data_IF_591318352432
#
_entry.id   IF_591318352432
#
_cell.length_a   1.000
_cell.length_b   1.000
_cell.length_c   1.000
_cell.angle_alpha   90.00
_cell.angle_beta   90.00
_cell.angle_gamma   90.00
#
_symmetry.space_group_name_H-M   'P 1'
#
loop_
_entity.id
_entity.type
_entity.pdbx_description
1 polymer ?
#
# COMPACT_ATOMS: atom_id res chain seq x y z
N UNK A 1 17.17 -21.57 -2.56
CA UNK A 1 15.67 -21.95 -3.37
C UNK A 1 14.35 -22.95 -2.58
N UNK A 2 13.75 -22.84 -2.05
CA UNK A 2 12.91 -24.37 -1.68
C UNK A 2 12.32 -25.21 -2.28
N UNK A 3 12.58 -26.78 -2.30
CA UNK A 3 12.58 -27.40 -3.25
C UNK A 3 11.16 -27.67 -3.89
N UNK A 4 9.76 -27.38 -3.30
CA UNK A 4 8.42 -27.26 -3.32
C UNK A 4 8.22 -25.99 -4.50
N UNK A 5 9.48 -25.19 -4.37
CA UNK A 5 8.81 -23.95 -5.74
C UNK A 5 8.83 -24.36 -6.79
N UNK A 6 7.09 -23.96 -7.42
CA UNK A 6 6.88 -23.78 -9.09
C UNK A 6 6.33 -22.66 -9.57
N UNK A 7 6.26 -22.28 -10.26
CA UNK A 7 5.85 -21.19 -11.11
C UNK A 7 5.22 -21.74 -12.46
N UNK A 8 4.45 -21.50 -12.77
CA UNK A 8 3.68 -21.21 -14.00
C UNK A 8 2.96 -19.94 -14.38
N UNK A 9 3.41 -20.15 -15.77
CA UNK A 9 3.32 -18.87 -16.66
C UNK A 9 2.63 -19.67 -17.50
N UNK A 10 0.82 -18.80 -18.07
CA UNK A 10 0.02 -19.37 -19.26
C UNK A 10 -0.14 -21.11 -18.65
N UNK A 11 0.16 -22.01 -19.45
CA UNK A 11 0.25 -23.19 -19.39
C UNK A 11 1.38 -23.85 -19.48
N UNK A 12 2.64 -23.19 -19.34
CA UNK A 12 3.37 -23.92 -18.16
C UNK A 12 3.88 -23.47 -17.52
N UNK A 13 4.15 -25.02 -16.55
CA UNK A 13 4.87 -24.93 -15.40
C UNK A 13 6.36 -25.56 -15.15
N UNK A 14 6.75 -24.39 -14.15
CA UNK A 14 8.22 -24.54 -13.90
C UNK A 14 9.13 -24.68 -12.55
N UNK A 15 9.78 -25.89 -12.46
CA UNK A 15 10.40 -26.28 -10.97
C UNK A 15 11.54 -26.50 -11.17
N UNK A 16 12.59 -26.71 -10.17
CA UNK A 16 13.62 -27.42 -9.92
C UNK A 16 14.60 -26.50 -10.78
N UNK A 17 15.74 -27.76 -11.68
CA UNK A 17 16.44 -27.44 -12.95
C UNK A 17 16.05 -26.60 -13.84
N UNK A 18 14.37 -27.29 -14.59
CA UNK A 18 13.82 -26.92 -15.07
C UNK A 18 13.27 -24.91 -15.37
N UNK A 19 13.14 -24.70 -14.47
CA UNK A 19 13.12 -22.97 -13.85
C UNK A 19 14.21 -22.96 -14.37
N UNK A 20 15.88 -23.20 -13.44
CA UNK A 20 17.08 -22.60 -13.51
C UNK A 20 17.43 -22.78 -15.31
N UNK A 21 17.23 -23.76 -16.02
CA UNK A 21 17.51 -23.75 -17.43
C UNK A 21 16.04 -22.57 -18.02
N UNK A 22 15.73 -22.56 -17.49
CA UNK A 22 14.41 -21.06 -17.74
C UNK A 22 15.15 -19.62 -17.93
N UNK A 23 15.49 -19.55 -17.03
CA UNK A 23 16.06 -18.38 -16.24
C UNK A 23 17.04 -17.60 -16.78
N UNK A 24 18.11 -18.88 -17.29
CA UNK A 24 19.48 -18.60 -17.73
C UNK A 24 19.75 -18.42 -18.95
N UNK A 25 18.82 -18.58 -19.89
CA UNK A 25 18.20 -19.11 -21.51
C UNK A 25 18.36 -16.75 -21.69
N UNK A 26 18.92 -16.82 -22.72
CA UNK A 26 18.48 -15.56 -23.51
C UNK A 26 16.68 -14.93 -23.56
N UNK A 27 16.74 -13.93 -23.64
CA UNK A 27 15.25 -13.55 -23.42
C UNK A 27 14.59 -14.28 -25.21
N UNK A 28 13.38 -14.75 -25.29
CA UNK A 28 13.51 -14.98 -26.16
C UNK A 28 12.69 -14.22 -26.95
N UNK A 29 13.36 -13.86 -27.76
CA UNK A 29 12.19 -13.21 -28.91
C UNK A 29 10.45 -13.42 -29.15
N UNK A 30 9.78 -12.11 -28.98
CA UNK A 30 8.34 -11.92 -29.31
C UNK A 30 8.30 -12.29 -27.71
N UNK A 31 8.69 -12.71 -26.59
CA UNK A 31 8.37 -13.06 -25.24
C UNK A 31 7.21 -11.40 -24.41
N UNK A 32 5.97 -11.85 -23.90
CA UNK A 32 5.94 -10.25 -23.48
C UNK A 32 6.41 -9.90 -22.29
N UNK A 33 6.79 -8.30 -22.30
CA UNK A 33 7.77 -7.93 -21.73
C UNK A 33 7.79 -7.82 -20.00
N UNK A 34 6.17 -8.23 -19.15
CA UNK A 34 5.90 -8.97 -18.28
C UNK A 34 6.63 -10.39 -17.70
N UNK A 35 6.68 -11.24 -18.41
CA UNK A 35 7.18 -12.56 -18.56
C UNK A 35 8.78 -12.68 -18.46
N UNK A 36 9.45 -11.44 -19.16
CA UNK A 36 10.72 -11.36 -19.70
C UNK A 36 11.16 -11.10 -18.02
N UNK A 37 10.41 -9.86 -17.43
CA UNK A 37 10.55 -8.83 -15.87
C UNK A 37 10.65 -10.32 -15.32
N UNK A 38 10.17 -11.04 -15.05
CA UNK A 38 10.17 -12.36 -14.09
C UNK A 38 11.46 -13.24 -14.33
N UNK A 39 11.38 -13.66 -15.78
CA UNK A 39 12.59 -14.58 -15.55
C UNK A 39 14.14 -13.16 -15.62
N UNK A 40 14.09 -12.23 -15.92
CA UNK A 40 15.35 -11.26 -15.17
C UNK A 40 15.49 -11.36 -14.38
N UNK A 41 14.46 -11.02 -13.04
CA UNK A 41 15.22 -11.11 -11.64
C UNK A 41 15.14 -12.39 -11.05
N UNK A 42 14.20 -13.47 -11.79
CA UNK A 42 15.14 -14.89 -11.42
C UNK A 42 16.20 -15.09 -11.79
N UNK A 43 16.75 -14.78 -12.76
CA UNK A 43 18.20 -14.55 -12.78
C UNK A 43 18.89 -14.04 -11.80
N UNK A 44 18.79 -13.12 -11.27
CA UNK A 44 18.93 -12.05 -10.56
C UNK A 44 19.07 -12.26 -8.89
N UNK A 45 18.42 -13.42 -9.08
CA UNK A 45 18.20 -13.71 -7.96
C UNK A 45 18.93 -15.00 -7.31
N UNK A 46 19.41 -15.71 -8.42
CA UNK A 46 19.85 -16.94 -8.06
C UNK A 46 21.01 -16.83 -8.78
N UNK A 47 21.99 -15.67 -9.23
CA UNK A 47 23.48 -15.35 -9.01
C UNK A 47 24.00 -15.38 -7.82
N UNK A 48 25.08 -15.34 -7.84
CA UNK A 48 25.95 -15.29 -6.37
C UNK A 48 25.80 -13.78 -6.14
N UNK A 49 25.03 -13.06 -6.21
CA UNK A 49 25.12 -11.75 -6.13
C UNK A 49 24.32 -11.58 -4.94
N UNK A 50 25.44 -10.95 -3.50
CA UNK A 50 24.36 -10.91 -2.16
C UNK A 50 23.07 -9.91 -2.23
N UNK A 51 23.43 -8.78 -3.25
CA UNK A 51 21.84 -7.98 -3.88
C UNK A 51 21.25 -8.14 -4.80
N UNK A 52 20.03 -7.52 -4.66
CA UNK A 52 19.56 -7.13 -6.19
C UNK A 52 19.22 -5.41 -6.53
N UNK A 53 18.49 -5.28 -7.96
CA UNK A 53 18.03 -4.10 -7.65
C UNK A 53 16.66 -3.84 -8.12
N UNK A 54 15.94 -3.12 -7.29
CA UNK A 54 14.03 -3.42 -8.03
C UNK A 54 14.18 -1.68 -8.00
N UNK A 55 12.82 -1.35 -8.73
CA UNK A 55 12.12 0.24 -9.03
C UNK A 55 10.96 0.27 -7.84
N UNK A 56 11.67 1.43 -6.98
CA UNK A 56 10.12 1.62 -6.00
C UNK A 56 9.25 2.81 -7.13
N UNK A 57 7.88 2.67 -7.19
CA UNK A 57 6.88 3.48 -7.31
C UNK A 57 6.95 4.55 -7.06
N UNK A 58 8.11 5.43 -5.69
CA UNK A 58 8.39 6.60 -5.26
C UNK A 58 6.94 7.41 -4.99
N UNK A 59 7.03 8.01 -3.95
CA UNK A 59 5.94 9.01 -3.46
C UNK A 59 6.51 9.97 -4.71
N UNK A 60 7.52 10.61 -5.28
CA UNK A 60 8.10 11.71 -5.78
C UNK A 60 7.27 10.89 -7.63
N UNK A 61 7.03 9.94 -7.46
CA UNK A 61 6.89 9.22 -8.91
C UNK A 61 7.53 8.89 -10.05
N UNK A 62 8.89 9.73 -9.85
CA UNK A 62 9.58 8.78 -11.07
C UNK A 62 10.80 7.78 -9.51
N UNK A 63 10.60 6.55 -10.98
CA UNK A 63 10.97 5.27 -10.39
C UNK A 63 12.37 5.29 -9.66
N UNK A 64 12.73 5.29 -8.27
CA UNK A 64 14.18 5.20 -7.66
C UNK A 64 14.24 4.00 -7.73
N UNK A 65 15.51 3.99 -8.37
CA UNK A 65 16.25 2.26 -8.36
C UNK A 65 17.07 2.39 -7.11
N UNK A 66 16.79 1.39 -6.03
CA UNK A 66 16.85 0.37 -4.90
C UNK A 66 17.99 -0.66 -4.87
N UNK A 67 19.03 -0.69 -4.05
CA UNK A 67 19.24 -2.07 -4.10
C UNK A 67 18.96 -2.87 -2.94
N UNK A 68 19.34 -3.89 -2.64
CA UNK A 68 18.08 -4.56 -1.75
C UNK A 68 19.17 -5.96 -1.54
N UNK A 69 19.47 -6.21 -0.65
CA UNK A 69 20.46 -7.63 0.27
C UNK A 69 19.16 -8.61 0.28
N UNK A 70 19.30 -10.12 -0.58
CA UNK A 70 18.76 -11.04 -0.57
C UNK A 70 18.12 -11.58 0.36
N UNK A 71 19.21 -11.44 1.65
CA UNK A 71 19.30 -12.13 3.06
C UNK A 71 17.89 -11.22 3.91
N UNK A 72 17.59 -10.15 3.55
CA UNK A 72 16.32 -8.66 4.34
C UNK A 72 14.86 -8.95 3.38
N UNK A 73 15.24 -9.55 1.94
CA UNK A 73 14.32 -10.02 1.55
C UNK A 73 13.67 -11.46 1.39
N UNK A 74 14.23 -12.49 1.85
CA UNK A 74 14.20 -13.32 2.53
C UNK A 74 13.54 -13.30 4.01
N UNK A 75 14.30 -12.54 4.81
CA UNK A 75 13.44 -12.50 6.18
C UNK A 75 12.21 -11.86 5.98
N UNK A 76 11.98 -10.50 5.06
CA UNK A 76 10.51 -10.02 5.11
C UNK A 76 9.84 -11.31 4.24
N UNK A 77 10.20 -12.12 3.30
CA UNK A 77 9.27 -12.72 3.00
C UNK A 77 8.72 -14.12 4.00
N UNK A 78 9.40 -14.16 4.95
CA UNK A 78 9.61 -15.37 5.60
C UNK A 78 8.59 -15.09 6.56
N UNK A 79 8.26 -13.69 7.39
CA UNK A 79 7.78 -12.74 8.24
C UNK A 79 6.23 -12.78 7.56
N UNK A 80 6.10 -12.45 6.20
CA UNK A 80 4.90 -12.41 5.06
C UNK A 80 4.18 -13.70 4.90
N UNK A 81 4.97 -14.92 4.95
CA UNK A 81 4.73 -16.25 4.92
C UNK A 81 3.82 -16.26 6.33
N UNK A 82 4.39 -16.45 7.10
CA UNK A 82 4.60 -17.10 8.69
C UNK A 82 2.76 -16.52 8.99
N UNK A 83 2.94 -15.18 8.86
CA UNK A 83 1.58 -14.00 9.61
C UNK A 83 0.39 -14.93 8.79
N UNK A 84 0.81 -14.69 7.04
CA UNK A 84 -0.15 -15.34 6.79
C UNK A 84 -0.43 -17.16 6.95
N UNK A 85 0.19 -18.02 7.46
CA UNK A 85 0.22 -19.14 7.77
C UNK A 85 0.25 -20.18 6.12
N UNK A 86 0.91 -19.12 5.33
CA UNK A 86 1.19 -20.15 4.10
C UNK A 86 2.44 -21.21 4.18
N UNK A 87 1.97 -22.11 3.33
CA UNK A 87 2.36 -23.78 3.70
C UNK A 87 3.55 -23.77 2.18
N UNK A 88 4.16 -24.55 2.12
CA UNK A 88 4.52 -25.14 0.64
C UNK A 88 3.60 -26.10 -0.34
N UNK A 89 3.57 -25.56 -1.13
CA UNK A 89 2.34 -26.00 -2.48
C UNK A 89 1.38 -25.24 -2.23
N UNK A 90 0.91 -24.18 -1.40
CA UNK A 90 -0.08 -23.29 -0.97
C UNK A 90 -0.03 -22.32 -2.58
N UNK A 91 -1.32 -22.47 -3.18
CA UNK A 91 -1.12 -21.41 -4.65
C UNK A 91 -0.99 -19.77 -4.09
N UNK A 92 -0.46 -19.35 -4.90
CA UNK A 92 -0.18 -17.80 -4.93
C UNK A 92 -0.25 -16.69 -6.12
N UNK A 93 -0.62 -15.73 -6.23
CA UNK A 93 -0.99 -15.45 -7.24
C UNK A 93 -0.03 -14.12 -7.85
N UNK A 94 0.67 -13.92 -8.63
CA UNK A 94 1.77 -12.76 -9.17
C UNK A 94 1.29 -11.96 -10.61
N UNK A 95 0.09 -11.28 -9.98
CA UNK A 95 0.05 -10.29 -10.67
C UNK A 95 0.46 -8.43 -10.84
N UNK A 96 1.02 -8.52 -10.29
CA UNK A 96 1.83 -7.04 -9.85
C UNK A 96 3.13 -7.58 -10.78
N UNK A 97 3.71 -6.16 -11.60
CA UNK A 97 4.86 -6.29 -12.34
C UNK A 97 6.41 -6.41 -11.49
N UNK A 98 7.09 -7.35 -12.25
CA UNK A 98 8.19 -8.35 -11.55
C UNK A 98 9.48 -7.16 -11.76
N UNK A 99 9.18 -5.29 -12.25
CA UNK A 99 10.18 -4.72 -12.46
C UNK A 99 10.39 -4.23 -11.43
N UNK A 100 9.55 -3.69 -10.43
CA UNK A 100 9.01 -3.15 -8.65
C UNK A 100 9.28 -4.32 -8.30
N UNK A 101 9.15 -3.43 -6.66
CA UNK A 101 9.48 -4.63 -5.35
C UNK A 101 8.27 -5.01 -5.28
N UNK A 102 7.26 -4.55 -5.43
CA UNK A 102 6.00 -5.64 -4.69
C UNK A 102 6.12 -7.21 -5.81
N UNK A 103 6.41 -7.26 -6.89
CA UNK A 103 6.13 -8.51 -7.60
C UNK A 103 7.50 -9.06 -7.72
N UNK A 104 8.18 -8.47 -7.32
CA UNK A 104 9.75 -9.25 -6.76
C UNK A 104 9.32 -10.35 -5.46
N UNK A 105 8.87 -9.38 -4.24
CA UNK A 105 8.72 -9.93 -3.15
C UNK A 105 7.38 -10.82 -3.16
N UNK A 106 6.56 -11.13 -4.44
CA UNK A 106 6.19 -12.11 -4.66
C UNK A 106 6.87 -13.07 -5.04
N UNK A 107 7.47 -13.37 -5.67
CA UNK A 107 8.44 -14.07 -6.29
C UNK A 107 9.57 -14.75 -5.38
N UNK A 108 9.90 -13.45 -4.23
CA UNK A 108 10.73 -14.01 -3.12
C UNK A 108 9.79 -14.85 -1.80
N UNK A 109 8.31 -14.44 -1.76
CA UNK A 109 7.87 -15.24 -0.79
C UNK A 109 7.68 -16.51 -1.50
N UNK A 110 7.21 -17.03 -2.57
CA UNK A 110 6.83 -18.43 -3.44
C UNK A 110 8.68 -19.11 -3.00
N UNK A 111 9.42 -18.60 -3.48
CA UNK A 111 11.02 -18.88 -3.35
C UNK A 111 10.76 -19.59 -1.58
N UNK A 112 10.66 -18.84 -0.52
CA UNK A 112 11.00 -18.74 0.75
C UNK A 112 10.20 -19.84 1.11
N UNK A 113 8.66 -20.23 1.08
CA UNK A 113 7.93 -20.63 1.14
C UNK A 113 8.04 -22.19 0.28
N UNK A 114 7.76 -21.89 -0.88
CA UNK A 114 7.80 -23.28 -1.72
C UNK A 114 6.36 -23.29 -2.14
N UNK A 115 6.48 -21.70 -2.41
CA UNK A 115 4.84 -21.88 -2.79
C UNK A 115 4.55 -22.45 -4.19
N UNK A 116 2.96 -22.33 -5.05
CA UNK A 116 2.92 -22.76 -6.42
C UNK A 116 2.68 -21.19 -6.28
N UNK A 117 3.49 -20.61 -7.29
CA UNK A 117 2.95 -19.15 -7.81
C UNK A 117 2.79 -19.32 -9.30
N UNK A 118 1.08 -18.81 -9.54
CA UNK A 118 0.96 -18.44 -10.57
C UNK A 118 0.42 -17.10 -10.94
N UNK A 119 1.54 -16.83 -12.05
CA UNK A 119 1.83 -16.05 -12.59
C UNK A 119 1.08 -15.38 -13.74
N UNK A 120 0.53 -14.00 -13.84
CA UNK A 120 -0.35 -13.77 -14.73
C UNK A 120 0.07 -12.01 -15.48
N UNK A 121 -0.25 -11.56 -16.46
CA UNK A 121 -0.19 -10.24 -16.60
C UNK A 121 -0.38 -8.91 -16.23
N UNK A 122 0.09 -8.48 -15.19
CA UNK A 122 -0.44 -7.19 -14.25
C UNK A 122 -1.76 -6.53 -15.62
N UNK A 123 -2.79 -6.72 -15.01
CA UNK A 123 -3.75 -6.35 -15.75
C UNK A 123 -4.73 -5.69 -14.29
N UNK A 124 -5.98 -5.20 -15.14
CA UNK A 124 -7.09 -4.69 -14.14
C UNK A 124 -7.65 -5.43 -13.58
N UNK A 125 -8.20 -6.51 -14.19
CA UNK A 125 -8.93 -7.47 -13.51
C UNK A 125 -7.84 -8.66 -13.26
N UNK A 126 -7.07 -9.13 -12.16
CA UNK A 126 -5.95 -10.26 -12.38
C UNK A 126 -6.65 -11.73 -12.23
N UNK A 127 -8.12 -11.60 -11.60
CA UNK A 127 -8.32 -12.79 -11.02
C UNK A 127 -9.42 -13.49 -11.99
N UNK A 128 -9.87 -12.62 -13.47
CA UNK A 128 -10.90 -12.61 -14.43
C UNK A 128 -10.73 -14.05 -15.42
N UNK A 129 -9.04 -14.54 -15.37
CA UNK A 129 -8.66 -15.88 -15.49
C UNK A 129 -8.02 -16.82 -14.99
N UNK A 130 -8.69 -16.56 -13.79
CA UNK A 130 -8.26 -17.52 -12.30
C UNK A 130 -9.67 -18.52 -12.24
N UNK A 131 -9.65 -20.20 -13.10
CA UNK A 131 -10.25 -20.90 -12.61
C UNK A 131 -10.16 -21.47 -11.45
N UNK A 132 -8.82 -21.69 -10.62
CA UNK A 132 -8.60 -22.43 -9.42
C UNK A 132 -9.09 -21.11 -8.14
N UNK A 133 -9.31 -21.77 -6.88
CA UNK A 133 -9.12 -20.37 -5.86
C UNK A 133 -7.67 -20.82 -4.80
N UNK A 134 -6.97 -19.90 -5.01
CA UNK A 134 -5.56 -19.18 -4.32
C UNK A 134 -5.78 -18.90 -3.10
N UNK A 135 -4.33 -19.30 -2.22
CA UNK A 135 -4.48 -18.86 -1.31
C UNK A 135 -4.39 -17.87 -1.12
N UNK A 136 -3.40 -16.80 -1.62
CA UNK A 136 -2.67 -15.76 -1.53
C UNK A 136 -2.55 -14.67 -2.66
N UNK A 137 -2.77 -13.30 -2.63
CA UNK A 137 -2.37 -12.98 -3.84
C UNK A 137 -2.46 -11.24 -3.21
N UNK A 138 -1.12 -10.41 -3.93
CA UNK A 138 -1.04 -9.23 -3.53
C UNK A 138 -1.66 -8.15 -4.49
N UNK A 139 -2.00 -7.42 -4.34
CA UNK A 139 -2.75 -6.30 -5.57
C UNK A 139 -2.78 -4.74 -5.25
N UNK A 140 -2.83 -4.04 -6.07
CA UNK A 140 -2.84 -2.31 -6.02
C UNK A 140 -4.37 -2.01 -5.88
N UNK A 141 -5.32 -1.46 -5.27
CA UNK A 141 -6.58 -1.14 -4.43
C UNK A 141 -7.67 -0.80 -6.04
N UNK A 142 -7.20 -0.48 -7.12
CA UNK A 142 -7.90 -0.38 -8.53
C UNK A 142 -7.89 -1.83 -8.82
N UNK A 143 -6.81 -2.98 -9.03
CA UNK A 143 -7.56 -3.98 -9.09
C UNK A 143 -8.19 -5.14 -8.61
N UNK A 144 -8.08 -4.50 -7.05
CA UNK A 144 -9.06 -4.85 -6.19
C UNK A 144 -10.32 -4.41 -6.50
N UNK A 145 -10.50 -3.32 -6.63
CA UNK A 145 -11.96 -2.45 -7.27
C UNK A 145 -12.71 -3.95 -8.06
N UNK A 146 -11.68 -3.28 -9.68
CA UNK A 146 -12.20 -4.26 -10.58
C UNK A 146 -12.48 -5.82 -10.32
N UNK A 147 -11.72 -6.38 -9.64
CA UNK A 147 -12.02 -8.13 -8.92
C UNK A 147 -13.38 -8.04 -8.11
N UNK A 148 -13.95 -7.06 -7.60
CA UNK A 148 -14.96 -7.13 -6.76
C UNK A 148 -16.51 -6.19 -8.02
N UNK A 149 -15.83 -5.46 -8.63
CA UNK A 149 -17.08 -5.40 -10.05
C UNK A 149 -17.30 -6.30 -10.58
N UNK A 150 -16.22 -7.64 -10.95
CA UNK A 150 -16.10 -8.56 -12.11
C UNK A 150 -16.68 -9.53 -11.37
N UNK A 151 -17.02 -9.44 -9.69
CA UNK A 151 -17.53 -10.56 -8.42
C UNK A 151 -16.09 -11.77 -8.67
N UNK A 152 -15.42 -11.73 -8.57
CA UNK A 152 -14.08 -12.58 -8.58
C UNK A 152 -13.23 -12.63 -7.81
N UNK A 153 -13.22 -11.32 -6.99
CA UNK A 153 -12.54 -11.14 -5.77
C UNK A 153 -12.40 -12.95 -4.70
N UNK A 154 -13.50 -13.15 -4.70
CA UNK A 154 -13.26 -14.61 -3.21
C UNK A 154 -12.80 -15.56 -4.57
N UNK A 155 -11.97 -15.42 -5.62
CA UNK A 155 -11.34 -16.96 -5.99
C UNK A 155 -9.72 -16.15 -5.10
N UNK A 156 -9.53 -15.34 -4.52
CA UNK A 156 -8.89 -15.19 -3.33
C UNK A 156 -8.83 -15.49 -2.11
N UNK A 157 -8.53 -16.59 -1.26
CA UNK A 157 -8.36 -16.82 0.19
C UNK A 157 -8.19 -15.35 1.09
N UNK A 158 -6.94 -14.89 1.05
CA UNK A 158 -6.19 -13.90 1.61
C UNK A 158 -5.54 -12.81 0.59
N UNK A 159 -5.97 -11.84 0.78
CA UNK A 159 -5.40 -10.68 -0.25
C UNK A 159 -4.72 -9.42 0.62
N UNK A 160 -3.43 -9.40 -0.16
CA UNK A 160 -3.03 -8.04 0.61
C UNK A 160 -2.99 -7.06 -0.53
N UNK A 161 -3.15 -6.22 0.31
CA UNK A 161 -3.64 -4.45 -0.53
C UNK A 161 -2.35 -3.65 0.02
N UNK A 162 -1.93 -3.15 -1.29
CA UNK A 162 -0.84 -1.96 -0.95
C UNK A 162 -0.29 -1.40 -2.13
N UNK A 163 0.46 -0.59 -2.38
CA UNK A 163 0.50 0.51 -3.22
C UNK A 163 0.22 1.88 -3.36
N UNK A 164 -1.51 2.02 -3.03
CA UNK A 164 -2.00 3.48 -3.15
C UNK A 164 -2.84 3.53 -1.71
N UNK A 165 -2.79 4.45 -1.45
CA UNK A 165 -4.64 4.93 -0.57
C UNK A 165 -5.81 4.39 -0.76
N UNK A 166 -6.80 3.75 0.04
CA UNK A 166 -7.70 2.72 -0.08
C UNK A 166 -9.00 4.07 -0.33
N UNK A 167 -9.58 3.78 -0.85
CA UNK A 167 -10.82 4.90 -1.02
C UNK A 167 -11.79 4.00 0.10
N UNK A 168 -13.15 4.67 0.76
CA UNK A 168 -14.03 4.61 1.13
C UNK A 168 -14.89 3.42 0.58
N UNK A 169 -15.19 3.90 -0.87
CA UNK A 169 -15.65 3.10 -1.67
C UNK A 169 -14.69 1.28 -1.55
N UNK A 170 -13.55 1.39 -1.68
CA UNK A 170 -12.89 0.34 -1.84
C UNK A 170 -12.85 -0.58 -0.67
N UNK A 171 -13.27 0.45 0.80
CA UNK A 171 -13.34 -0.19 2.39
C UNK A 171 -14.60 -0.55 2.28
N UNK A 172 -15.81 -0.41 1.76
CA UNK A 172 -17.01 -0.78 2.04
C UNK A 172 -17.72 -1.86 1.14
N UNK A 173 -16.61 -1.65 0.14
CA UNK A 173 -16.57 -2.59 -1.15
C UNK A 173 -16.17 -3.97 -0.30
N UNK A 174 -15.05 -4.02 -0.01
CA UNK A 174 -14.29 -5.36 1.05
C UNK A 174 -14.98 -5.92 1.74
N UNK A 175 -16.21 -4.65 2.44
CA UNK A 175 -16.98 -5.62 3.80
C UNK A 175 -17.75 -6.73 3.03
N UNK A 176 -18.18 -6.84 1.76
CA UNK A 176 -19.19 -7.67 1.47
C UNK A 176 -18.46 -8.87 0.77
N UNK A 177 -17.29 -9.46 1.23
CA UNK A 177 -16.21 -10.53 0.05
C UNK A 177 -16.00 -11.17 1.74
N UNK A 178 -15.98 -12.58 1.18
CA UNK A 178 -15.68 -13.90 1.82
C UNK A 178 -13.97 -13.66 1.92
N UNK A 179 -12.83 -12.82 0.76
CA UNK A 179 -11.97 -12.67 1.11
C UNK A 179 -11.41 -11.82 1.93
N UNK A 180 -10.48 -12.59 2.73
CA UNK A 180 -9.49 -11.84 3.68
C UNK A 180 -8.22 -10.75 3.12
N UNK A 181 -9.50 -9.38 3.34
CA UNK A 181 -8.62 -8.41 2.78
C UNK A 181 -7.95 -7.54 3.78
N UNK A 182 -6.41 -7.86 3.75
CA UNK A 182 -5.39 -6.79 4.34
C UNK A 182 -4.86 -5.52 3.91
N UNK A 183 -4.80 -4.49 4.30
CA UNK A 183 -3.98 -3.26 4.08
C UNK A 183 -2.25 -3.45 4.88
N UNK A 184 -1.59 -3.26 3.95
CA UNK A 184 -0.19 -3.22 4.26
C UNK A 184 0.41 -1.73 4.78
N UNK A 185 1.02 -1.68 5.88
CA UNK A 185 1.71 -0.62 6.47
C UNK A 185 3.76 -0.76 6.15
N UNK A 186 4.20 -0.29 5.20
CA UNK A 186 5.49 -0.46 5.03
C UNK A 186 5.98 0.84 4.13
N UNK A 187 7.56 0.52 4.18
CA UNK A 187 8.28 1.16 2.90
C UNK A 187 9.25 1.28 2.35
N UNK A 188 10.01 1.70 1.60
CA UNK A 188 10.94 1.54 0.84
C UNK A 188 12.13 0.89 1.61
N UNK A 189 12.61 1.33 3.06
CA UNK A 189 13.38 1.05 3.85
C UNK A 189 13.34 0.13 4.33
N UNK A 190 11.90 -0.38 4.35
CA UNK A 190 11.38 -1.71 5.06
C UNK A 190 11.45 -2.88 4.22
N UNK A 191 11.64 -2.75 3.02
CA UNK A 191 11.57 -3.65 1.66
C UNK A 191 10.01 -3.70 1.35
N UNK A 192 9.11 -4.30 2.04
CA UNK A 192 7.72 -4.68 1.92
C UNK A 192 7.27 -3.73 3.36
N UNK A 193 6.14 -4.32 3.60
CA UNK A 193 5.53 -4.04 4.66
C UNK A 193 5.76 -5.05 5.91
N UNK A 194 5.74 -4.13 7.21
CA UNK A 194 6.19 -4.51 8.40
C UNK A 194 5.04 -4.54 9.74
N UNK A 195 3.93 -3.89 9.46
CA UNK A 195 2.87 -4.29 9.90
C UNK A 195 1.52 -4.37 9.05
N UNK A 196 0.56 -4.85 9.02
CA UNK A 196 -0.63 -5.40 8.47
C UNK A 196 -1.89 -5.06 9.09
N UNK A 197 -2.72 -4.52 8.91
CA UNK A 197 -4.48 -4.09 8.92
C UNK A 197 -5.30 -5.12 8.71
N UNK A 198 -6.12 -5.41 8.97
CA UNK A 198 -7.40 -6.46 8.37
C UNK A 198 -8.54 -5.71 7.71
N UNK A 199 -8.95 -5.52 6.70
CA UNK A 199 -10.19 -4.66 6.69
C UNK A 199 -11.29 -5.11 6.40
N UNK A 200 -11.75 -6.30 6.80
CA UNK A 200 -13.00 -7.10 6.73
C UNK A 200 -13.02 -8.15 7.39
N UNK A 201 -14.37 -8.89 8.01
CA UNK A 201 -14.97 -10.31 8.62
C UNK A 201 -14.41 -9.52 9.84
N UNK A 202 -14.86 -10.47 10.95
CA UNK A 202 -14.68 -10.54 12.62
C UNK A 202 -13.60 -10.27 13.56
N UNK A 203 -12.89 -10.13 12.49
CA UNK A 203 -11.45 -9.79 12.61
C UNK A 203 -11.04 -8.35 12.42
N UNK A 204 -11.52 -7.56 11.31
CA UNK A 204 -11.38 -6.67 11.08
C UNK A 204 -11.00 -5.60 12.30
N UNK A 205 -9.92 -4.53 12.09
CA UNK A 205 -9.50 -3.18 13.22
C UNK A 205 -9.14 -2.12 12.20
N UNK A 206 -8.65 -1.18 13.31
CA UNK A 206 -8.40 0.20 12.85
C UNK A 206 -6.90 -0.18 13.48
N UNK A 207 -6.36 -1.18 13.91
CA UNK A 207 -5.02 -1.11 14.50
C UNK A 207 -4.26 -1.59 12.88
N UNK A 208 -3.06 -1.83 13.03
CA UNK A 208 -2.13 -2.16 12.09
C UNK A 208 -1.31 -3.15 13.59
N UNK A 209 -1.27 -4.42 13.34
CA UNK A 209 -0.38 -5.62 13.90
C UNK A 209 0.99 -5.94 13.11
N UNK A 210 2.06 -5.66 13.74
CA UNK A 210 3.63 -6.05 13.57
C UNK A 210 3.71 -7.32 12.94
N UNK A 211 4.26 -7.23 11.83
CA UNK A 211 5.22 -9.19 12.08
C UNK A 211 5.62 -9.52 13.17
N UNK A 212 5.76 -10.97 13.06
CA UNK A 212 6.60 -11.30 14.14
C UNK A 212 8.11 -11.08 14.49
N UNK A 213 8.32 -10.63 15.38
CA UNK A 213 9.53 -9.95 16.13
C UNK A 213 9.98 -8.39 15.70
N UNK A 214 8.63 -7.67 14.77
CA UNK A 214 8.79 -6.28 14.57
C UNK A 214 8.35 -5.87 16.02
N UNK A 215 8.75 -4.30 16.14
CA UNK A 215 8.43 -3.87 17.62
C UNK A 215 8.00 -2.33 17.50
N UNK A 216 6.76 -1.21 17.94
CA UNK A 216 6.82 -0.01 17.63
C UNK A 216 7.19 0.61 19.13
N UNK A 217 7.60 1.85 18.80
CA UNK A 217 7.54 2.67 19.68
C UNK A 217 7.14 4.32 19.26
N UNK A 218 7.34 5.47 20.07
CA UNK A 218 7.07 6.59 19.27
C UNK A 218 7.97 7.27 19.96
N UNK A 219 8.13 8.08 19.04
CA UNK A 219 9.03 9.72 19.69
C UNK A 219 8.54 10.95 20.13
N UNK A 220 9.44 11.74 20.84
CA UNK A 220 8.49 13.05 21.48
C UNK A 220 7.74 13.97 20.68
N UNK A 221 7.76 13.59 19.53
CA UNK A 221 6.36 13.99 18.17
C UNK A 221 5.41 12.93 18.56
N UNK A 222 5.11 11.82 18.87
CA UNK A 222 4.29 10.97 18.76
C UNK A 222 4.46 10.21 17.31
N UNK A 223 6.00 10.05 16.50
CA UNK A 223 6.20 9.48 15.26
C UNK A 223 6.37 7.81 15.81
N UNK A 224 5.72 7.21 14.91
CA UNK A 224 6.00 5.79 14.88
C UNK A 224 8.03 5.82 14.46
N UNK A 225 8.19 5.04 15.64
CA UNK A 225 9.85 4.37 15.57
C UNK A 225 9.62 2.87 15.07
N UNK A 226 10.29 2.10 14.35
CA UNK A 226 10.33 0.95 14.09
C UNK A 226 11.67 0.42 13.93
N UNK A 227 11.45 -0.78 15.28
CA UNK A 227 12.48 -1.94 15.20
C UNK A 227 12.44 -2.59 14.18
N UNK A 228 13.43 -3.03 13.23
CA UNK A 228 13.03 -4.10 12.51
C UNK A 228 14.70 -5.10 12.59
N UNK A 229 14.71 -4.72 13.49
CA UNK A 229 15.69 -6.27 13.66
C UNK A 229 15.85 -7.89 13.03
N UNK A 230 14.25 -7.99 12.73
CA UNK A 230 14.11 -9.04 12.45
C UNK A 230 14.18 -9.13 11.13
N UNK A 231 14.51 -8.16 10.16
CA UNK A 231 14.72 -7.68 8.49
C UNK A 231 16.40 -7.77 8.03
N UNK A 232 17.01 -7.48 9.67
CA UNK A 232 18.54 -7.51 9.53
C UNK A 232 19.35 -5.98 9.26
N UNK A 233 18.55 -5.13 9.26
CA UNK A 233 18.20 -3.51 8.43
C UNK A 233 18.28 -3.28 9.89
N UNK A 234 18.61 -1.61 10.12
CA UNK A 234 18.53 -0.27 11.16
C UNK A 234 17.37 -0.44 10.87
N UNK A 235 16.86 0.29 12.02
CA UNK A 235 15.26 0.82 12.89
C UNK A 235 14.88 1.94 11.92
N UNK A 236 13.75 2.01 11.60
CA UNK A 236 13.16 3.16 11.03
C UNK A 236 12.70 4.31 11.66
N UNK A 237 13.08 5.69 11.84
CA UNK A 237 12.48 6.39 12.38
C UNK A 237 11.18 7.11 10.98
N UNK A 238 10.19 7.46 11.65
CA UNK A 238 8.94 7.69 10.22
C UNK A 238 8.93 9.16 10.71
N UNK A 239 7.85 9.92 10.18
CA UNK A 239 6.78 10.86 10.34
C UNK A 239 5.74 10.36 10.43
N UNK A 240 5.10 9.71 10.61
CA UNK A 240 4.01 8.88 10.62
C UNK A 240 3.16 9.12 12.27
N UNK A 241 2.67 10.01 12.45
CA UNK A 241 1.80 9.97 13.52
C UNK A 241 1.16 8.64 14.11
N UNK A 242 0.96 8.18 15.54
CA UNK A 242 0.47 7.01 15.92
C UNK A 242 0.19 6.88 17.04
N UNK A 243 -0.96 6.27 17.60
CA UNK A 243 -1.18 5.56 18.86
C UNK A 243 -0.62 4.28 18.89
N UNK A 244 0.02 4.11 19.78
CA UNK A 244 0.36 2.58 20.60
C UNK A 244 -0.55 1.89 21.17
N UNK A 245 -0.93 1.04 20.76
CA UNK A 245 -2.14 0.30 21.77
C UNK A 245 -1.02 -0.27 22.63
N UNK A 246 -0.14 -1.63 22.26
CA UNK A 246 1.18 -1.61 22.67
C UNK A 246 2.17 -1.86 21.72
N UNK A 247 3.77 -2.64 21.75
CA UNK A 247 4.49 -2.66 21.27
C UNK A 247 4.76 -3.36 19.80
N UNK A 248 3.36 -4.39 19.61
CA UNK A 248 2.70 -4.98 18.47
C UNK A 248 1.47 -4.01 17.57
N UNK A 249 1.16 -3.27 18.30
CA UNK A 249 -0.07 -3.26 17.70
C UNK A 249 -0.14 -1.26 17.66
N UNK A 250 -0.39 -0.61 16.59
CA UNK A 250 -0.42 0.46 16.20
C UNK A 250 -1.88 1.15 15.30
N UNK A 251 -2.40 2.56 15.74
CA UNK A 251 -3.07 3.26 14.82
C UNK A 251 -2.69 4.19 14.29
N UNK A 252 -2.59 4.07 13.29
CA UNK A 252 -1.96 5.39 12.09
C UNK A 252 -2.89 6.39 11.83
N UNK A 253 -2.33 7.34 12.22
CA UNK A 253 -3.40 8.91 12.38
C UNK A 253 -3.20 9.71 11.07
N UNK A 254 -1.95 9.97 10.54
CA UNK A 254 -1.64 10.93 10.04
C UNK A 254 0.09 10.87 9.87
N UNK A 255 0.72 12.27 8.97
CA UNK A 255 1.48 12.71 8.59
C UNK A 255 1.68 13.84 9.57
N UNK A 256 3.00 13.67 10.15
CA UNK A 256 3.71 15.29 11.08
C UNK A 256 3.68 16.00 10.35
N UNK A 257 4.22 15.78 9.17
CA UNK A 257 4.51 16.86 7.83
C UNK A 257 3.67 17.77 7.48
N UNK A 258 1.81 17.39 7.73
CA UNK A 258 0.86 17.82 7.43
C UNK A 258 0.12 18.54 8.74
N UNK A 259 0.25 18.09 10.23
CA UNK A 259 -0.01 18.84 11.16
C UNK A 259 -0.42 20.35 10.73
N UNK A 260 -1.86 20.66 11.23
CA UNK A 260 -2.24 22.02 11.08
C UNK A 260 -1.73 22.86 12.40
N UNK A 261 -1.25 23.76 12.67
CA UNK A 261 -1.29 24.28 13.92
C UNK A 261 -3.05 25.27 13.56
N UNK A 262 -3.94 25.12 14.32
CA UNK A 262 -4.93 26.74 14.25
C UNK A 262 -5.17 27.15 15.66
N UNK A 263 -4.68 27.96 15.80
CA UNK A 263 -5.14 28.70 16.98
C UNK A 263 -4.53 27.94 18.13
N UNK A 264 -3.58 27.45 18.44
CA UNK A 264 -2.84 26.61 19.30
C UNK A 264 -3.25 24.75 19.16
N UNK A 265 -4.11 24.51 17.90
CA UNK A 265 -5.18 23.04 18.31
C UNK A 265 -4.12 22.72 17.48
N UNK A 266 -3.89 21.15 16.99
CA UNK A 266 -3.25 20.20 16.48
C UNK A 266 -4.24 19.67 15.72
N UNK A 267 -4.50 20.25 14.42
CA UNK A 267 -5.17 18.98 13.48
C UNK A 267 -5.04 18.31 12.71
N UNK A 268 -5.10 17.18 12.63
CA UNK A 268 -4.60 15.96 11.54
C UNK A 268 -5.37 16.04 10.61
N UNK A 269 -5.17 15.95 9.17
CA UNK A 269 -6.03 16.58 8.23
C UNK A 269 -6.21 15.24 7.89
N UNK A 270 -5.52 14.01 7.88
CA UNK A 270 -6.21 12.90 7.66
C UNK A 270 -7.32 12.19 8.06
N UNK A 271 -6.93 12.39 9.77
CA UNK A 271 -8.56 12.25 10.17
C UNK A 271 -9.66 13.34 9.94
N UNK A 272 -9.45 13.92 9.68
CA UNK A 272 -10.57 15.46 9.14
C UNK A 272 -11.01 14.87 7.93
N UNK A 273 -10.46 14.09 7.38
CA UNK A 273 -10.38 13.61 5.83
C UNK A 273 -11.44 12.89 5.95
N UNK A 274 -11.07 11.48 6.99
CA UNK A 274 -11.68 9.85 7.53
C UNK A 274 -12.90 10.34 8.17
N UNK A 275 -13.35 11.67 8.68
CA UNK A 275 -14.47 11.94 9.19
C UNK A 275 -15.88 12.23 7.89
N UNK A 276 -15.19 13.51 7.07
CA UNK A 276 -16.01 14.01 6.17
C UNK A 276 -15.95 12.99 4.55
N UNK A 277 -15.33 12.04 4.38
CA UNK A 277 -14.82 11.19 3.14
C UNK A 277 -16.18 10.26 3.14
N UNK A 278 -17.16 10.26 3.74
CA UNK A 278 -18.37 10.11 3.57
C UNK A 278 -20.04 11.06 2.97
N UNK A 279 -19.53 12.23 3.75
CA UNK A 279 -20.21 13.25 2.98
C UNK A 279 -19.78 14.08 1.66
N UNK A 280 -18.77 13.62 0.80
CA UNK A 280 -17.80 14.56 0.27
C UNK A 280 -18.05 13.72 -0.85
N UNK A 281 -18.53 13.69 -1.96
CA UNK A 281 -18.68 13.09 -3.02
C UNK A 281 -17.52 12.90 -3.94
N UNK A 282 -16.39 14.40 -3.76
CA UNK A 282 -15.62 14.94 -4.62
C UNK A 282 -14.29 14.28 -4.39
N UNK A 283 -13.13 14.26 -5.03
CA UNK A 283 -11.45 14.14 -4.41
C UNK A 283 -11.62 15.45 -3.72
N UNK A 284 -11.09 15.61 -2.69
CA UNK A 284 -10.54 16.38 -1.27
C UNK A 284 -9.58 16.23 -0.64
N UNK A 285 -9.03 17.03 -0.11
CA UNK A 285 -8.02 17.32 1.12
C UNK A 285 -8.27 18.49 2.08
N UNK A 286 -7.95 17.94 3.21
CA UNK A 286 -7.86 18.89 4.18
C UNK A 286 -6.42 19.83 4.31
N UNK A 287 -6.01 21.41 4.42
CA UNK A 287 -4.92 21.67 4.38
C UNK A 287 -4.92 23.03 5.54
N UNK A 288 -3.82 23.11 6.15
CA UNK A 288 -3.45 24.48 6.63
C UNK A 288 -3.17 25.74 5.44
N UNK A 289 -3.47 26.51 5.97
CA UNK A 289 -3.34 27.91 4.91
C UNK A 289 -2.79 29.03 5.77
N UNK A 290 -2.16 30.05 5.95
CA UNK A 290 -2.15 30.82 6.58
C UNK A 290 -2.87 32.23 7.00
N UNK A 291 -2.90 32.48 7.97
CA UNK A 291 -4.22 33.09 8.84
C UNK A 291 -3.55 34.11 10.07
N UNK A 292 -3.92 35.42 9.55
CA UNK A 292 -3.35 36.45 10.78
C UNK A 292 -3.20 35.98 12.06
N UNK A 293 -5.14 35.71 12.37
CA UNK A 293 -5.01 35.33 13.72
C UNK A 293 -4.85 33.69 14.70
N UNK A 294 -4.86 32.70 13.64
CA UNK A 294 -4.60 31.40 14.13
C UNK A 294 -3.22 31.23 13.68
N UNK A 295 -2.31 31.31 12.95
CA UNK A 295 -0.81 31.10 12.81
C UNK A 295 -1.35 30.53 10.90
N UNK A 296 -2.21 28.82 11.78
CA UNK A 296 -2.86 28.36 10.29
C UNK A 296 -4.06 28.37 10.60
N UNK A 297 -5.28 28.14 9.06
CA UNK A 297 -6.76 28.41 9.36
C UNK A 297 -7.12 26.58 8.37
N UNK A 298 -7.52 25.80 9.01
CA UNK A 298 -8.09 24.65 7.92
C UNK A 298 -8.80 24.81 7.15
N UNK A 299 -8.51 24.87 5.85
CA UNK A 299 -9.37 24.55 5.12
C UNK A 299 -9.63 23.14 4.13
N UNK A 300 -10.75 22.89 3.60
CA UNK A 300 -11.25 22.01 2.67
C UNK A 300 -10.63 22.53 1.37
N UNK A 301 -9.92 21.89 0.39
CA UNK A 301 -10.05 21.92 -1.09
C UNK A 301 -10.73 21.25 -1.45
N UNK A 302 -11.31 21.18 -2.75
CA UNK A 302 -11.72 20.33 -3.31
C UNK A 302 -11.87 20.28 -5.01
N UNK A 303 -11.73 19.22 -5.37
CA UNK A 303 -12.01 19.10 -7.15
C UNK A 303 -13.35 19.53 -7.48
N UNK A 304 -13.57 20.19 -7.66
CA UNK A 304 -14.64 20.53 -8.65
C UNK A 304 -15.02 22.16 -8.91
N UNK A 305 -15.97 22.46 -10.01
CA UNK A 305 -16.21 23.45 -10.40
C UNK A 305 -16.83 24.44 -8.87
N UNK A 306 -16.67 25.43 -9.08
CA UNK A 306 -17.05 26.50 -7.88
C UNK A 306 -18.75 26.83 -7.45
N UNK A 307 -18.81 26.39 -6.42
CA UNK A 307 -20.26 26.41 -6.33
C UNK A 307 -20.64 26.50 -4.93
N UNK A 308 -20.90 28.08 -4.67
CA UNK A 308 -21.64 28.58 -3.00
C UNK A 308 -22.47 27.79 -2.34
N UNK A 309 -23.31 26.93 -3.00
CA UNK A 309 -24.25 26.58 -2.53
C UNK A 309 -23.83 25.30 -1.65
N UNK A 310 -23.12 24.23 -2.28
CA UNK A 310 -22.50 23.51 -2.18
C UNK A 310 -21.27 23.87 -0.86
N UNK A 311 -20.38 24.46 -1.38
CA UNK A 311 -19.21 25.15 -0.09
C UNK A 311 -20.48 25.55 1.54
N UNK A 312 -21.26 26.30 1.26
CA UNK A 312 -22.20 26.21 2.73
C UNK A 312 -22.62 24.62 3.15
N UNK A 313 -23.05 23.98 2.32
CA UNK A 313 -23.40 22.42 2.37
C UNK A 313 -22.82 22.12 3.49
N UNK A 314 -21.39 21.93 2.52
CA UNK A 314 -20.41 20.98 2.99
C UNK A 314 -19.75 21.62 4.14
N UNK A 315 -19.51 23.12 4.34
CA UNK A 315 -19.12 23.40 6.05
C UNK A 315 -20.55 23.16 7.12
N UNK A 316 -21.84 22.94 6.91
CA UNK A 316 -22.19 22.80 7.89
C UNK A 316 -22.41 21.41 8.13
N UNK A 317 -22.38 19.89 7.20
CA UNK A 317 -21.69 19.07 7.54
C UNK A 317 -20.65 19.10 8.40
N UNK A 318 -19.45 19.84 8.05
CA UNK A 318 -18.26 19.24 8.43
C UNK A 318 -18.50 19.71 9.97
N UNK A 319 -18.88 20.94 10.40
CA UNK A 319 -19.05 21.71 11.51
C UNK A 319 -20.16 20.48 12.65
N UNK A 320 -20.97 19.38 11.59
CA UNK A 320 -21.95 18.29 12.18
C UNK A 320 -20.94 17.68 12.41
N UNK A 321 -19.99 17.09 11.79
CA UNK A 321 -18.92 15.95 12.38
C UNK A 321 -18.11 15.66 12.85
N UNK A 322 -17.30 16.95 12.42
CA UNK A 322 -15.93 17.02 13.03
C UNK A 322 -16.27 17.62 14.73
N UNK A 323 -14.65 17.45 15.29
CA UNK A 323 -14.56 17.91 16.70
C UNK A 323 -14.56 19.55 16.91
N UNK A 324 -14.96 19.71 18.32
CA UNK A 324 -15.29 21.52 18.30
C UNK A 324 -13.79 21.94 18.03
N UNK A 325 -13.61 22.85 16.73
CA UNK A 325 -12.37 23.61 16.68
C UNK A 325 -11.77 22.89 15.51
N UNK A 326 -11.84 21.47 15.20
CA UNK A 326 -11.01 20.97 14.11
C UNK A 326 -12.25 21.31 12.55
N UNK A 327 -13.49 21.59 12.30
CA UNK A 327 -13.92 21.92 11.18
C UNK A 327 -13.20 22.74 10.61
N UNK A 328 -13.18 22.53 8.88
CA UNK A 328 -12.34 23.35 8.09
C UNK A 328 -13.08 24.88 8.48
N UNK A 329 -12.11 26.04 8.13
CA UNK A 329 -13.25 26.96 8.41
C UNK A 329 -13.44 27.80 7.10
N UNK A 330 -12.98 27.50 5.78
CA UNK A 330 -13.44 27.25 4.37
C UNK A 330 -13.50 26.37 3.40
N UNK A 331 -14.50 26.69 2.11
CA UNK A 331 -14.08 25.56 0.81
C UNK A 331 -13.27 26.30 0.37
N UNK A 332 -12.28 25.40 -0.29
CA UNK A 332 -11.90 26.30 -1.57
C UNK A 332 -12.19 25.26 -3.14
N UNK A 333 -12.23 25.71 -3.92
CA UNK A 333 -12.44 24.90 -5.36
C UNK A 333 -11.64 24.85 -6.54
N UNK A 334 -10.76 23.46 -7.08
CA UNK A 334 -10.24 23.65 -7.75
C UNK A 334 -10.57 22.87 -8.95
N UNK A 335 -9.90 23.25 -9.78
CA UNK A 335 -10.45 22.40 -10.91
C UNK A 335 -10.09 20.84 -11.47
N UNK A 336 -8.55 20.79 -10.72
CA UNK A 336 -8.09 19.78 -10.37
C UNK A 336 -7.12 20.05 -9.41
N UNK A 337 -7.21 18.93 -8.22
CA UNK A 337 -5.95 18.72 -7.67
C UNK A 337 -4.56 18.24 -7.63
N UNK A 338 -3.65 19.23 -7.54
CA UNK A 338 -2.60 18.44 -7.95
C UNK A 338 -2.01 17.34 -7.44
N UNK A 339 -1.81 16.24 -8.46
CA UNK A 339 -1.54 14.56 -7.67
C UNK A 339 0.45 13.95 -8.24
N UNK A 340 1.06 13.67 -7.43
CA UNK A 340 2.24 12.82 -7.64
C UNK A 340 1.95 11.91 -8.65
N UNK A 341 3.66 11.40 -9.34
CA UNK A 341 3.24 10.77 -10.49
C UNK A 341 2.84 9.25 -10.39
N UNK A 342 2.94 9.23 -8.60
CA UNK A 342 1.98 7.71 -8.35
C UNK A 342 0.67 7.84 -8.16
N UNK A 343 0.30 8.69 -8.39
CA UNK A 343 -1.28 8.84 -8.58
C UNK A 343 -1.40 9.69 -7.13
N UNK A 344 -1.41 9.84 -6.28
CA UNK A 344 -1.75 9.73 -4.99
C UNK A 344 -2.07 11.93 -4.56
N UNK A 345 -3.09 12.23 -4.50
CA UNK A 345 -3.37 13.86 -4.25
C UNK A 345 -1.60 14.36 -3.30
N UNK A 346 -1.25 15.63 -3.95
CA UNK A 346 0.16 15.97 -3.13
C UNK A 346 -0.37 17.39 -2.24
N UNK A 347 -0.77 17.46 -1.22
CA UNK A 347 -1.34 17.90 -0.71
C UNK A 347 -0.64 19.43 -0.57
N UNK A 348 0.87 18.85 -0.35
CA UNK A 348 1.69 20.16 -0.51
C UNK A 348 1.84 21.32 -1.40
N UNK A 349 1.64 20.58 -2.43
CA UNK A 349 1.78 21.63 -3.76
C UNK A 349 0.41 21.91 -3.91
N UNK A 350 -0.56 21.27 -3.18
CA UNK A 350 -2.23 21.88 -3.33
C UNK A 350 -2.31 22.98 -2.73
N UNK A 351 -2.02 23.25 -1.58
CA UNK A 351 -2.27 24.08 -0.78
C UNK A 351 -1.33 25.21 -0.74
N UNK A 352 -0.11 25.40 -1.57
CA UNK A 352 0.54 26.56 -1.88
C UNK A 352 0.29 27.01 -2.97
N UNK A 353 -1.02 26.80 -3.54
CA UNK A 353 -1.75 27.13 -4.61
C UNK A 353 -2.84 28.73 -3.57
N UNK A 354 -3.15 28.31 -2.66
CA UNK A 354 -3.64 29.31 -1.83
C UNK A 354 -2.73 30.03 -0.54
N UNK A 355 -1.31 29.99 -0.71
CA UNK A 355 -0.41 30.30 0.31
C UNK A 355 0.11 31.53 0.47
N UNK A 356 -0.70 32.76 -0.33
CA UNK A 356 -0.36 33.83 -0.84
C UNK A 356 0.17 35.09 0.34
#
# INVERSE_FOLDING_TARGET
>A
MHPSFSLQIEKDCYQGEALLKRANRAPITNTESWIESVFSFLRDWLNNAEEVTAKTSGSTGQPKLIHLKKESMLASAKLTCDYFGLQPLDKALLCLSADYIAGKMMLVRAIERGLHLIAVSPQGCPLSGIHEKVKFAAMVPLQVERCIEEGCIDKTEQLLIGGAALTNRLLNSVQKSTTACYISYGMTETMSHVALRRLNGSLASLLYEGLTGIRFSLDHRGCLFINTAPLGIESVQTNDLCELQDEQHFKWLGRADFVINSGGIKIIPEQIELLLSNEVSYPFIIAGIPHPLLGEQAVMIIEAESNDLLAAQLLKKANEVCPQYHSPKQILFVPQLTYTSSGKIDRAKTSKMFSS
#
